data_IF_262255858444
#
_entry.id   IF_262255858444
#
_cell.length_a   1.000
_cell.length_b   1.000
_cell.length_c   1.000
_cell.angle_alpha   90.00
_cell.angle_beta   90.00
_cell.angle_gamma   90.00
#
_symmetry.space_group_name_H-M   'P 1'
#
loop_
_entity.id
_entity.type
_entity.pdbx_description
1 polymer ?
#
# COMPACT_ATOMS: atom_id res chain seq x y z
N UNK A 1 -39.08 72.34 20.03
CA UNK A 1 -39.06 72.08 18.56
C UNK A 1 -37.64 71.86 18.35
N UNK A 2 -36.99 72.73 18.91
CA UNK A 2 -35.15 72.72 18.88
C UNK A 2 -34.74 71.45 19.59
N UNK A 3 -35.17 71.13 20.87
CA UNK A 3 -34.59 70.63 21.94
C UNK A 3 -34.75 68.74 20.59
N UNK A 4 -35.22 68.32 20.04
CA UNK A 4 -35.82 67.21 19.47
C UNK A 4 -34.89 67.38 18.44
N UNK A 5 -34.28 68.21 17.33
CA UNK A 5 -33.79 68.35 16.61
C UNK A 5 -32.01 68.06 16.78
N UNK A 6 -31.85 68.80 18.09
CA UNK A 6 -30.27 68.60 18.53
C UNK A 6 -30.39 67.02 18.83
N UNK A 7 -31.10 66.53 19.84
CA UNK A 7 -31.23 64.36 19.83
C UNK A 7 -30.87 64.36 18.67
N UNK A 8 -31.78 64.53 17.46
CA UNK A 8 -31.61 63.85 16.22
C UNK A 8 -30.13 64.19 15.39
N UNK A 9 -29.77 64.91 15.66
CA UNK A 9 -28.37 65.64 15.30
C UNK A 9 -27.30 64.86 16.02
N UNK A 10 -27.11 64.21 17.53
CA UNK A 10 -26.36 64.00 18.59
C UNK A 10 -26.35 62.43 17.78
N UNK A 11 -27.80 61.89 17.65
CA UNK A 11 -27.70 60.27 17.05
C UNK A 11 -26.81 60.17 15.83
N UNK A 12 -26.80 61.12 14.55
CA UNK A 12 -26.84 60.69 13.41
C UNK A 12 -25.19 60.97 13.82
N UNK A 13 -24.59 62.12 14.58
CA UNK A 13 -23.20 62.26 14.50
C UNK A 13 -22.50 60.87 15.49
N UNK A 14 -23.38 60.13 16.31
CA UNK A 14 -22.74 59.14 17.03
C UNK A 14 -23.21 57.79 16.33
N UNK A 15 -23.91 57.53 14.87
CA UNK A 15 -23.54 56.73 14.43
C UNK A 15 -22.75 56.44 13.18
N UNK A 16 -22.46 57.75 12.90
CA UNK A 16 -21.36 58.07 11.96
C UNK A 16 -19.95 57.70 12.62
N UNK A 17 -19.85 57.75 13.73
CA UNK A 17 -19.10 57.71 14.81
C UNK A 17 -18.73 56.15 14.75
N UNK A 18 -19.64 55.39 15.11
CA UNK A 18 -19.60 54.42 15.45
C UNK A 18 -19.19 53.09 13.50
N UNK A 19 -19.83 53.99 12.66
CA UNK A 19 -19.43 53.36 11.44
C UNK A 19 -18.07 53.73 11.22
N UNK A 20 -17.45 54.62 11.05
CA UNK A 20 -16.26 55.10 10.76
C UNK A 20 -15.38 54.04 11.79
N UNK A 21 -15.66 53.47 13.21
CA UNK A 21 -15.04 53.10 14.33
C UNK A 21 -14.62 51.56 13.28
N UNK A 22 -15.87 51.13 13.04
CA UNK A 22 -16.21 49.61 12.39
C UNK A 22 -15.35 49.58 11.12
N UNK A 23 -15.39 50.26 10.60
CA UNK A 23 -14.19 50.55 9.15
C UNK A 23 -13.27 50.42 9.36
N UNK A 24 -11.98 51.53 10.36
CA UNK A 24 -10.65 51.59 10.89
C UNK A 24 -10.71 49.74 11.09
N UNK A 25 -11.59 49.19 12.20
CA UNK A 25 -11.07 47.75 12.66
C UNK A 25 -11.34 47.33 11.56
N UNK A 26 -12.20 47.05 10.54
CA UNK A 26 -12.38 46.23 9.35
C UNK A 26 -10.71 46.29 8.37
N UNK A 27 -10.62 47.30 8.39
CA UNK A 27 -9.38 47.76 7.42
C UNK A 27 -7.57 47.00 8.33
N UNK A 28 -7.73 47.46 9.59
CA UNK A 28 -6.57 46.51 10.81
C UNK A 28 -6.87 45.35 10.56
N UNK A 29 -7.91 44.33 10.62
CA UNK A 29 -7.91 43.23 10.20
C UNK A 29 -7.78 42.68 9.11
N UNK A 30 -7.76 43.32 7.99
CA UNK A 30 -7.67 43.23 6.71
C UNK A 30 -6.14 42.89 6.35
N UNK A 31 -5.62 44.29 7.28
CA UNK A 31 -4.17 44.54 7.10
C UNK A 31 -3.51 43.37 7.88
N UNK A 32 -3.73 42.78 8.69
CA UNK A 32 -3.05 41.62 9.83
C UNK A 32 -3.71 40.48 8.76
N UNK A 33 -4.17 40.02 8.29
CA UNK A 33 -4.56 39.00 7.04
C UNK A 33 -3.71 39.31 5.81
N UNK A 34 -3.40 40.54 5.41
CA UNK A 34 -2.61 40.84 4.36
C UNK A 34 -1.06 40.57 4.59
N UNK A 35 -0.64 40.70 5.79
CA UNK A 35 0.81 40.25 6.02
C UNK A 35 1.11 38.66 6.24
N UNK A 36 -0.01 38.12 6.59
CA UNK A 36 0.20 36.56 6.67
C UNK A 36 0.26 36.07 5.40
N UNK A 37 1.59 35.30 5.32
CA UNK A 37 1.85 34.69 4.10
C UNK A 37 0.99 33.91 3.21
N UNK A 38 1.31 33.41 2.14
CA UNK A 38 0.23 32.89 1.24
C UNK A 38 0.50 31.14 1.39
N UNK A 39 -0.59 30.36 1.35
CA UNK A 39 -0.69 29.11 1.87
C UNK A 39 -0.06 28.50 0.50
N UNK A 40 0.87 27.85 1.02
CA UNK A 40 1.84 27.15 -0.32
C UNK A 40 2.01 25.67 0.63
N UNK A 41 1.01 24.38 -0.45
CA UNK A 41 0.95 23.23 0.09
C UNK A 41 2.62 22.19 0.07
N UNK A 42 2.87 21.88 0.74
CA UNK A 42 4.24 20.92 1.05
C UNK A 42 3.73 20.62 2.28
N UNK A 43 3.45 18.90 1.99
CA UNK A 43 3.10 17.89 2.87
C UNK A 43 4.62 17.03 3.64
N UNK A 44 5.58 17.32 2.78
CA UNK A 44 6.56 16.81 2.82
C UNK A 44 7.18 17.41 4.44
N UNK A 45 7.28 18.86 4.08
CA UNK A 45 7.68 19.91 5.38
C UNK A 45 6.65 20.10 6.49
N UNK A 46 5.15 19.23 6.39
CA UNK A 46 4.40 19.71 7.20
C UNK A 46 3.54 21.14 6.94
N UNK A 47 3.44 21.53 5.83
CA UNK A 47 2.96 22.74 5.64
C UNK A 47 1.31 22.26 4.83
N UNK A 48 0.72 21.86 5.83
CA UNK A 48 -0.48 21.55 5.33
C UNK A 48 -1.67 22.70 5.57
N UNK A 49 -2.67 22.75 4.81
CA UNK A 49 -3.70 23.48 4.79
C UNK A 49 -4.43 24.11 6.29
N UNK A 50 -4.40 22.65 7.03
CA UNK A 50 -4.45 22.45 8.75
C UNK A 50 -3.87 23.67 9.57
N UNK A 51 -2.38 23.47 9.25
CA UNK A 51 -1.36 24.15 9.94
C UNK A 51 -1.21 25.52 9.50
N UNK A 52 -1.45 26.06 8.17
CA UNK A 52 -1.86 27.17 7.91
C UNK A 52 -2.82 28.04 8.17
N UNK A 53 -3.95 27.34 7.82
CA UNK A 53 -5.17 27.98 8.67
C UNK A 53 -5.58 28.03 9.90
N UNK A 54 -4.64 27.16 10.86
CA UNK A 54 -4.76 27.51 12.34
C UNK A 54 -4.46 28.81 13.15
N UNK A 55 -3.64 29.60 11.77
CA UNK A 55 -2.53 30.60 12.34
C UNK A 55 -3.74 31.94 12.33
N UNK A 56 -4.46 31.83 11.04
CA UNK A 56 -5.73 32.53 10.70
C UNK A 56 -7.20 32.51 11.23
N UNK A 57 -7.37 30.91 11.46
CA UNK A 57 -8.27 31.11 11.97
C UNK A 57 -9.38 31.76 12.69
N UNK A 58 -8.98 32.20 13.74
CA UNK A 58 -9.48 33.68 14.55
C UNK A 58 -9.99 34.47 13.96
N UNK A 59 -9.17 35.02 13.20
CA UNK A 59 -9.36 36.31 11.70
C UNK A 59 -10.71 35.77 11.11
N UNK A 60 -11.13 34.29 10.91
CA UNK A 60 -11.86 34.24 10.05
C UNK A 60 -13.40 33.57 11.13
N UNK A 61 -13.04 32.95 11.87
CA UNK A 61 -14.31 32.48 12.91
C UNK A 61 -14.58 33.10 14.05
N UNK A 62 -14.03 34.09 14.86
CA UNK A 62 -14.08 35.02 15.75
C UNK A 62 -13.92 36.71 14.74
N UNK A 63 -12.84 37.44 14.36
CA UNK A 63 -13.27 38.45 13.67
C UNK A 63 -14.19 39.19 12.84
N UNK A 64 -14.23 38.20 11.80
CA UNK A 64 -14.98 38.23 10.69
C UNK A 64 -16.52 37.30 10.97
N UNK A 65 -16.84 37.23 12.32
CA UNK A 65 -18.00 36.33 12.45
C UNK A 65 -19.23 36.43 11.94
N UNK A 66 -19.41 38.05 11.77
CA UNK A 66 -20.81 38.58 11.13
C UNK A 66 -20.67 38.87 9.74
N UNK A 67 -19.41 38.45 9.05
CA UNK A 67 -19.11 38.74 8.01
C UNK A 67 -19.87 38.01 7.00
N UNK A 68 -20.38 37.83 5.37
CA UNK A 68 -21.12 37.20 4.89
C UNK A 68 -19.69 35.70 4.30
N UNK A 69 -20.33 35.18 4.29
CA UNK A 69 -19.79 33.71 3.64
C UNK A 69 -19.24 33.97 2.25
N UNK A 70 -19.47 34.63 1.47
CA UNK A 70 -18.94 34.82 0.07
C UNK A 70 -18.04 35.57 0.39
N UNK A 71 -18.34 36.71 1.52
CA UNK A 71 -16.34 37.68 1.28
C UNK A 71 -15.49 36.90 2.32
N UNK A 72 -15.83 35.87 3.61
CA UNK A 72 -14.51 34.86 4.16
C UNK A 72 -14.18 34.00 2.89
N UNK A 73 -14.93 33.29 2.02
CA UNK A 73 -14.46 32.41 1.15
C UNK A 73 -13.53 33.09 -0.11
N UNK A 74 -13.92 34.65 -0.50
CA UNK A 74 -13.01 35.63 -1.31
C UNK A 74 -11.57 35.69 -0.58
N UNK A 75 -11.60 35.92 0.92
CA UNK A 75 -10.48 36.58 1.21
C UNK A 75 -9.67 35.52 1.85
N UNK A 76 -10.00 34.22 1.84
CA UNK A 76 -9.24 32.96 2.14
C UNK A 76 -8.95 32.36 1.13
N UNK A 77 -9.59 32.63 -0.10
CA UNK A 77 -8.86 32.25 -1.68
C UNK A 77 -8.08 33.27 -2.63
N UNK A 78 -7.76 34.53 -1.65
CA UNK A 78 -6.70 35.33 -1.79
C UNK A 78 -5.58 35.05 -1.02
N UNK A 79 -5.32 34.36 0.11
CA UNK A 79 -3.99 33.59 0.14
C UNK A 79 -3.94 32.07 -0.16
N UNK A 80 -4.21 31.95 -0.97
CA UNK A 80 -3.88 30.42 -1.38
C UNK A 80 -2.72 30.41 -2.69
N UNK A 81 -1.78 29.96 -2.96
CA UNK A 81 -0.81 30.27 -4.13
C UNK A 81 -1.58 29.98 -5.37
N UNK A 82 -0.97 30.13 -6.53
CA UNK A 82 -1.87 29.64 -8.00
C UNK A 82 -2.33 28.69 -7.55
N UNK A 83 -1.75 27.82 -7.91
CA UNK A 83 -1.33 26.02 -8.17
C UNK A 83 -2.98 26.14 -6.93
N UNK A 84 -2.85 25.88 -5.95
CA UNK A 84 -3.60 26.09 -4.45
C UNK A 84 -5.17 26.08 -4.74
N UNK A 85 -5.15 27.95 -5.32
CA UNK A 85 -6.11 28.63 -5.50
C UNK A 85 -6.93 27.37 -7.37
N UNK A 86 -6.32 27.49 -8.27
CA UNK A 86 -6.62 26.87 -9.38
C UNK A 86 -6.95 24.94 -8.85
N UNK A 87 -6.78 23.93 -8.05
CA UNK A 87 -7.18 23.25 -7.65
C UNK A 87 -8.42 23.54 -6.89
N UNK A 88 -8.57 23.99 -6.03
CA UNK A 88 -9.53 24.37 -5.24
C UNK A 88 -10.71 24.86 -6.26
N UNK A 89 -10.92 26.03 -7.31
CA UNK A 89 -11.32 25.86 -8.47
C UNK A 89 -12.37 25.13 -9.00
N UNK A 90 -11.00 23.81 -9.84
CA UNK A 90 -11.47 23.08 -10.29
C UNK A 90 -12.44 21.67 -9.61
N UNK A 91 -11.95 22.02 -8.21
CA UNK A 91 -12.95 20.99 -7.59
C UNK A 91 -13.99 21.26 -7.01
N UNK A 92 -14.60 22.30 -7.13
CA UNK A 92 -15.60 23.14 -6.95
C UNK A 92 -17.15 23.09 -8.00
N UNK A 93 -16.36 22.89 -9.09
CA UNK A 93 -17.06 22.76 -10.19
C UNK A 93 -18.43 21.78 -10.27
N UNK A 94 -19.55 21.96 -10.78
CA UNK A 94 -19.63 23.50 -11.35
C UNK A 94 -20.26 24.78 -11.03
N UNK A 95 -20.07 24.75 -9.40
CA UNK A 95 -20.41 25.26 -8.48
C UNK A 95 -19.18 26.77 -8.58
N UNK A 96 -19.80 27.68 -8.55
CA UNK A 96 -18.55 29.29 -8.49
C UNK A 96 -18.31 28.90 -6.98
N UNK A 97 -17.46 29.74 -6.52
CA UNK A 97 -16.83 29.83 -5.18
C UNK A 97 -17.70 30.70 -4.24
N UNK A 98 -18.52 31.25 -5.15
CA UNK A 98 -19.77 32.52 -3.90
C UNK A 98 -20.70 31.53 -3.39
N UNK A 99 -20.94 30.26 -4.07
CA UNK A 99 -22.21 29.34 -4.37
C UNK A 99 -21.31 28.62 -2.97
N UNK A 100 -20.38 28.70 -2.34
CA UNK A 100 -19.49 27.58 -1.51
C UNK A 100 -19.69 28.30 -0.29
N UNK A 101 -20.13 27.89 0.88
CA UNK A 101 -20.07 28.69 2.36
C UNK A 101 -19.10 28.23 2.92
N UNK A 102 -18.24 28.88 3.71
CA UNK A 102 -17.33 29.57 4.60
C UNK A 102 -16.91 28.08 4.95
N UNK A 103 -17.46 27.34 5.88
CA UNK A 103 -17.29 25.65 5.97
C UNK A 103 -17.31 24.84 4.79
N UNK A 104 -17.73 24.74 4.15
CA UNK A 104 -17.83 23.60 3.06
C UNK A 104 -16.35 24.09 2.29
N UNK A 105 -15.96 25.50 2.19
CA UNK A 105 -14.53 25.80 1.49
C UNK A 105 -13.64 25.08 2.92
N UNK A 106 -13.20 25.34 3.88
CA UNK A 106 -12.63 25.28 4.58
C UNK A 106 -12.66 23.83 4.66
N UNK A 107 -13.34 22.84 4.71
CA UNK A 107 -13.66 21.15 4.84
C UNK A 107 -12.99 20.80 3.24
N UNK A 108 -13.46 21.34 2.37
CA UNK A 108 -12.88 21.13 0.92
C UNK A 108 -11.50 21.42 0.62
N UNK A 109 -10.93 22.60 1.40
CA UNK A 109 -9.45 22.72 1.40
C UNK A 109 -8.36 22.39 2.14
N UNK A 110 -9.02 21.38 3.45
CA UNK A 110 -8.39 20.70 4.36
C UNK A 110 -8.69 18.96 3.31
N UNK A 111 -9.49 18.34 2.92
CA UNK A 111 -8.84 17.35 2.18
C UNK A 111 -8.14 17.32 1.21
N UNK A 112 -8.45 18.40 0.09
CA UNK A 112 -7.41 18.34 -1.23
C UNK A 112 -5.95 18.58 -0.35
N UNK A 113 -5.85 19.31 1.39
CA UNK A 113 -4.04 19.82 1.41
C UNK A 113 -3.95 19.07 2.54
N UNK A 114 -4.37 18.17 2.90
CA UNK A 114 -4.07 17.65 3.99
C UNK A 114 -2.86 16.56 3.89
N UNK A 115 -2.33 16.17 5.11
CA UNK A 115 -1.13 15.36 5.10
C UNK A 115 -1.88 13.70 4.30
N UNK A 116 -1.23 13.23 3.13
CA UNK A 116 -1.70 12.23 2.52
C UNK A 116 -0.97 10.72 2.99
N UNK A 117 -0.22 10.89 4.50
CA UNK A 117 0.40 10.18 5.24
C UNK A 117 -0.66 9.07 5.78
N UNK A 118 -0.99 7.58 5.71
CA UNK A 118 -1.39 7.07 6.36
C UNK A 118 -1.14 6.71 8.25
N UNK A 119 -2.41 6.75 8.72
CA UNK A 119 -1.95 6.95 10.20
C UNK A 119 -1.24 5.36 10.84
N UNK A 120 -0.75 4.65 9.92
CA UNK A 120 0.12 3.44 10.06
C UNK A 120 1.48 4.02 9.81
N UNK A 121 1.49 5.19 8.98
CA UNK A 121 3.06 5.90 8.63
C UNK A 121 3.24 6.94 9.70
N UNK A 122 2.28 7.65 9.96
CA UNK A 122 2.43 8.76 11.07
C UNK A 122 3.02 7.73 12.40
N UNK A 123 2.38 6.98 12.91
CA UNK A 123 2.79 6.46 13.81
C UNK A 123 3.93 5.48 14.11
N UNK A 124 4.51 5.37 12.71
CA UNK A 124 5.68 3.91 12.76
C UNK A 124 6.61 5.11 12.34
N UNK A 125 6.64 6.34 12.11
CA UNK A 125 7.63 7.43 11.96
C UNK A 125 8.13 8.14 13.34
N UNK A 126 6.78 8.22 14.05
CA UNK A 126 7.41 8.59 15.55
C UNK A 126 7.74 7.50 16.03
N UNK A 127 8.06 6.09 15.78
CA UNK A 127 8.62 5.19 16.44
C UNK A 127 9.95 5.25 16.33
N UNK A 128 10.54 5.72 15.33
CA UNK A 128 11.67 5.91 14.39
C UNK A 128 12.35 7.22 14.94
N UNK A 129 11.60 8.27 15.59
CA UNK A 129 12.15 9.26 15.73
C UNK A 129 13.85 9.66 16.43
N UNK A 130 14.66 10.06 15.70
CA UNK A 130 15.53 10.24 16.66
C UNK A 130 15.95 11.95 16.58
N UNK A 131 16.72 12.43 17.05
CA UNK A 131 17.53 13.50 17.64
C UNK A 131 18.87 13.95 16.04
N UNK A 132 18.59 14.87 15.52
CA UNK A 132 19.87 15.14 14.57
C UNK A 132 20.73 15.53 15.50
N UNK A 133 22.37 15.61 14.63
CA UNK A 133 23.61 15.62 15.21
C UNK A 133 23.59 17.25 15.65
N UNK A 134 23.01 18.30 15.03
CA UNK A 134 23.07 19.17 14.64
C UNK A 134 21.45 20.26 15.21
N UNK A 135 20.38 19.53 16.04
CA UNK A 135 19.58 19.90 16.16
C UNK A 135 19.80 19.72 17.85
N UNK A 136 19.40 21.41 18.20
CA UNK A 136 18.93 21.87 19.94
C UNK A 136 18.02 20.78 20.50
N UNK A 137 17.78 20.81 21.87
CA UNK A 137 17.08 20.22 22.58
C UNK A 137 15.18 20.65 22.84
N UNK A 138 15.45 21.81 22.42
CA UNK A 138 14.09 22.46 22.37
C UNK A 138 13.35 22.27 20.86
N UNK A 139 14.28 22.38 20.01
CA UNK A 139 13.81 22.12 18.44
C UNK A 139 13.30 20.59 18.42
N UNK A 140 14.40 19.38 19.22
CA UNK A 140 13.50 18.12 19.27
C UNK A 140 12.63 17.93 20.11
N UNK A 141 12.53 18.19 21.51
CA UNK A 141 11.38 18.40 22.07
C UNK A 141 10.14 18.41 21.39
N UNK A 142 10.05 19.18 20.85
CA UNK A 142 9.27 20.35 19.95
C UNK A 142 8.18 19.42 18.87
N UNK A 143 9.54 18.59 18.22
CA UNK A 143 9.16 17.58 16.82
C UNK A 143 8.72 16.73 17.37
N UNK A 144 8.86 16.03 18.97
CA UNK A 144 8.49 14.64 19.29
C UNK A 144 7.17 15.19 19.88
N UNK A 145 7.14 15.94 20.29
CA UNK A 145 5.55 16.64 20.96
C UNK A 145 4.69 16.76 19.85
N UNK A 146 4.96 17.36 19.09
CA UNK A 146 4.11 17.07 17.33
C UNK A 146 3.87 15.97 17.26
N UNK A 147 4.90 14.96 16.91
CA UNK A 147 4.70 13.77 16.37
C UNK A 147 3.85 12.57 17.22
N UNK A 148 4.78 13.01 18.58
CA UNK A 148 3.22 11.98 19.54
C UNK A 148 1.41 12.90 19.33
N UNK A 149 1.55 14.24 19.22
CA UNK A 149 0.02 14.28 19.50
C UNK A 149 -1.04 13.68 17.67
N UNK A 150 0.42 13.43 17.15
CA UNK A 150 -0.04 13.36 15.76
C UNK A 150 -0.40 11.87 15.75
N UNK A 151 0.66 10.93 16.37
CA UNK A 151 0.07 9.20 16.75
C UNK A 151 -1.35 8.84 17.36
N UNK A 152 -1.47 10.39 17.90
CA UNK A 152 -2.91 9.75 18.68
C UNK A 152 -3.01 8.69 19.56
N UNK A 153 -1.63 8.57 20.51
CA UNK A 153 -1.83 7.70 21.97
C UNK A 153 -3.09 7.46 22.51
N UNK A 154 -3.79 8.51 23.08
CA UNK A 154 -4.79 8.58 23.81
C UNK A 154 -5.80 7.44 23.92
N UNK A 155 -5.73 7.49 21.81
CA UNK A 155 -7.33 6.59 21.77
C UNK A 155 -6.37 5.46 21.30
N UNK A 156 -5.13 5.30 21.42
CA UNK A 156 -4.52 3.72 20.82
C UNK A 156 -4.85 2.91 21.86
N UNK A 157 -5.34 1.48 21.23
CA UNK A 157 -5.22 0.49 21.98
C UNK A 157 -4.06 -0.47 22.13
N UNK A 158 -4.35 -1.23 23.30
CA UNK A 158 -2.83 -2.03 23.63
C UNK A 158 -2.54 -3.48 22.89
N UNK A 159 -3.92 -3.58 22.24
CA UNK A 159 -4.19 -4.43 20.75
C UNK A 159 -3.71 -3.97 19.70
N UNK A 160 -3.69 -2.67 19.56
CA UNK A 160 -3.54 -1.96 18.18
C UNK A 160 -2.13 -1.53 17.85
N UNK A 161 -1.58 -1.20 19.28
CA UNK A 161 0.07 -0.72 19.70
C UNK A 161 0.97 -2.23 19.21
N UNK A 162 0.33 -3.64 19.33
CA UNK A 162 1.11 -5.17 19.57
C UNK A 162 0.94 -5.49 18.11
N UNK A 163 -0.56 -4.59 17.31
CA UNK A 163 -0.71 -4.86 15.46
C UNK A 163 0.46 -4.34 15.11
N UNK A 164 0.60 -2.90 15.20
CA UNK A 164 1.83 -1.92 14.69
C UNK A 164 2.77 -2.17 14.84
N UNK A 165 3.49 -2.89 15.44
CA UNK A 165 4.75 -3.32 16.40
C UNK A 165 4.81 -4.50 15.53
N UNK A 166 3.85 -5.80 15.39
CA UNK A 166 3.83 -6.80 14.51
C UNK A 166 4.17 -6.18 12.80
N UNK A 167 3.29 -5.42 12.34
CA UNK A 167 3.30 -5.26 11.11
C UNK A 167 4.83 -4.37 10.59
N UNK A 168 4.97 -3.38 11.30
CA UNK A 168 6.41 -3.24 11.49
C UNK A 168 7.58 -4.07 11.52
N UNK A 169 7.64 -4.73 11.75
CA UNK A 169 8.64 -6.24 12.10
C UNK A 169 8.28 -6.92 10.82
N UNK A 170 7.51 -6.78 9.66
CA UNK A 170 7.89 -7.29 8.86
C UNK A 170 8.66 -6.75 7.53
N UNK A 171 9.57 -6.51 7.81
CA UNK A 171 10.70 -5.90 6.84
C UNK A 171 10.76 -6.70 5.20
N UNK A 172 10.69 -7.88 5.25
CA UNK A 172 11.52 -8.91 4.38
C UNK A 172 10.48 -8.32 2.90
N UNK A 173 10.88 -8.28 1.77
CA UNK A 173 10.64 -8.69 0.46
C UNK A 173 9.36 -9.69 0.27
N UNK A 174 9.51 -10.95 1.08
CA UNK A 174 8.85 -11.94 1.21
C UNK A 174 7.46 -12.17 1.14
N UNK A 175 7.15 -10.59 2.48
CA UNK A 175 6.12 -10.45 3.40
C UNK A 175 5.30 -9.07 2.86
N UNK A 176 5.52 -8.56 1.38
CA UNK A 176 5.05 -7.37 1.07
C UNK A 176 3.36 -7.75 0.78
N UNK A 177 3.22 -8.71 0.51
CA UNK A 177 1.45 -9.09 -0.42
C UNK A 177 1.19 -9.66 1.72
N UNK A 178 1.63 -9.92 2.61
CA UNK A 178 0.87 -9.56 3.97
C UNK A 178 1.20 -8.25 4.19
N UNK A 179 1.61 -7.90 4.52
CA UNK A 179 2.04 -6.09 4.72
C UNK A 179 0.79 -4.97 4.05
N UNK A 180 0.65 -5.53 2.76
CA UNK A 180 -0.53 -4.72 2.33
C UNK A 180 -1.63 -4.87 2.59
N UNK A 181 -1.94 -6.25 2.90
CA UNK A 181 -3.23 -6.90 3.29
C UNK A 181 -3.78 -6.81 5.13
N UNK A 182 -2.76 -6.19 5.29
CA UNK A 182 -3.04 -5.88 7.57
C UNK A 182 -2.62 -4.82 7.11
N UNK A 183 -1.97 -4.05 6.68
CA UNK A 183 -2.39 -2.79 6.56
C UNK A 183 -3.66 -2.06 6.35
N UNK A 184 -3.82 -2.37 4.98
CA UNK A 184 -5.48 -2.01 4.65
C UNK A 184 -6.17 -2.71 5.33
N UNK A 185 -6.21 -3.67 6.16
CA UNK A 185 -7.43 -4.23 7.69
C UNK A 185 -7.01 -3.13 8.60
N UNK A 186 -5.90 -2.98 9.24
CA UNK A 186 -5.68 -1.42 10.23
C UNK A 186 -5.85 -0.33 9.81
N UNK A 187 -6.40 -0.21 8.64
CA UNK A 187 -6.99 1.50 8.02
C UNK A 187 -8.40 0.82 8.78
N UNK A 188 -8.88 0.28 8.63
CA UNK A 188 -11.00 -0.55 9.05
C UNK A 188 -11.43 -0.82 10.07
N UNK A 189 -10.40 -1.71 10.89
CA UNK A 189 -10.70 -2.59 11.96
C UNK A 189 -9.73 -1.67 12.76
N UNK A 190 -10.89 -1.09 13.98
CA UNK A 190 -10.82 -0.22 15.19
C UNK A 190 -10.77 -1.54 16.37
N UNK A 191 -10.75 -2.50 16.27
CA UNK A 191 -10.55 -3.59 17.12
C UNK A 191 -9.45 -4.77 17.25
N UNK A 192 -9.13 -4.26 15.96
CA UNK A 192 -7.72 -5.47 15.23
C UNK A 192 -6.81 -5.77 16.56
N UNK A 193 -6.66 -7.51 16.32
CA UNK A 193 -6.13 -7.77 17.66
C UNK A 193 -4.76 -8.62 16.92
N UNK A 194 -3.38 -8.84 17.60
CA UNK A 194 -2.69 -10.21 17.34
C UNK A 194 -3.36 -11.17 16.74
N UNK A 195 -4.37 -11.81 17.34
CA UNK A 195 -5.23 -13.06 16.97
C UNK A 195 -5.54 -12.61 15.41
N UNK A 196 -6.36 -11.72 15.63
CA UNK A 196 -6.67 -11.54 13.98
C UNK A 196 -5.46 -11.23 13.33
N UNK A 197 -4.25 -11.02 13.13
CA UNK A 197 -3.34 -10.74 12.36
C UNK A 197 -2.88 -12.01 11.83
N UNK A 198 -2.91 -13.35 12.91
CA UNK A 198 -2.34 -14.10 12.81
C UNK A 198 -3.18 -15.19 12.09
N UNK A 199 -4.60 -15.00 12.50
CA UNK A 199 -5.55 -15.80 11.37
C UNK A 199 -5.54 -15.43 10.05
N UNK A 200 -5.31 -13.56 10.00
CA UNK A 200 -5.37 -13.17 8.42
C UNK A 200 -4.43 -13.84 7.49
N UNK A 201 -2.87 -13.83 8.34
CA UNK A 201 -1.83 -14.66 7.95
C UNK A 201 -1.73 -15.82 7.40
N UNK A 202 -2.14 -16.63 8.03
CA UNK A 202 -2.85 -17.98 8.10
C UNK A 202 -3.60 -18.28 6.76
N UNK A 203 -4.48 -17.36 6.44
CA UNK A 203 -5.86 -17.28 5.57
C UNK A 203 -5.21 -17.27 4.28
N UNK A 204 -4.26 -15.96 4.32
CA UNK A 204 -3.50 -15.52 3.04
C UNK A 204 -2.55 -17.06 2.62
N UNK A 205 -1.76 -17.42 3.34
CA UNK A 205 -0.80 -18.97 3.22
C UNK A 205 -1.83 -20.11 2.56
N UNK A 206 -3.11 -20.09 3.17
CA UNK A 206 -3.51 -20.50 2.20
C UNK A 206 -3.80 -20.38 0.68
N UNK A 207 -4.54 -19.19 0.82
CA UNK A 207 -5.07 -18.49 -0.21
C UNK A 207 -3.96 -19.01 -1.41
N UNK A 208 -2.29 -18.28 -0.73
CA UNK A 208 -1.55 -18.61 -1.80
C UNK A 208 -1.14 -20.35 -2.35
N UNK A 209 -1.56 -21.31 -1.85
CA UNK A 209 -1.37 -22.52 -2.27
C UNK A 209 -2.53 -22.65 -3.04
N UNK A 210 -3.87 -22.54 -2.49
CA UNK A 210 -4.99 -22.43 -3.38
C UNK A 210 -5.06 -21.99 -5.27
N UNK A 211 -4.22 -20.90 -5.05
CA UNK A 211 -4.12 -20.11 -6.03
C UNK A 211 -2.75 -21.16 -6.96
N UNK A 212 -1.66 -21.41 -6.59
CA UNK A 212 -0.80 -22.75 -6.88
C UNK A 212 -1.22 -23.84 -7.31
N UNK A 213 -2.14 -24.23 -7.19
CA UNK A 213 -2.96 -25.00 -7.26
C UNK A 213 -3.64 -25.30 -8.58
N UNK A 214 -4.30 -24.17 -9.10
CA UNK A 214 -5.18 -23.79 -9.90
C UNK A 214 -4.20 -23.37 -11.17
N UNK A 215 -2.72 -22.72 -11.50
CA UNK A 215 -2.24 -22.44 -12.33
C UNK A 215 -1.18 -23.11 -12.33
N UNK A 216 -0.90 -24.45 -11.88
CA UNK A 216 -0.61 -26.12 -12.21
C UNK A 216 -1.65 -26.80 -13.50
N UNK A 217 -2.49 -26.41 -12.87
CA UNK A 217 -3.72 -27.28 -14.28
C UNK A 217 -3.38 -26.53 -15.56
N UNK A 218 -3.45 -25.26 -15.59
CA UNK A 218 -3.36 -24.20 -17.26
C UNK A 218 -2.17 -24.40 -17.71
N UNK A 219 -1.32 -25.18 -17.62
CA UNK A 219 -0.13 -25.62 -18.55
C UNK A 219 -0.37 -27.24 -19.06
N UNK A 220 -1.35 -26.98 -20.24
CA UNK A 220 -1.50 -28.31 -21.29
C UNK A 220 -0.67 -27.95 -22.03
N UNK A 221 0.16 -28.55 -22.35
CA UNK A 221 1.43 -28.07 -23.74
C UNK A 221 0.18 -28.25 -25.06
N UNK A 222 -0.45 -27.19 -25.63
CA UNK A 222 -1.21 -26.69 -26.73
C UNK A 222 0.18 -26.82 -27.66
N UNK A 223 0.20 -28.03 -28.38
CA UNK A 223 1.02 -27.97 -29.57
C UNK A 223 1.30 -29.48 -30.00
N UNK A 224 0.54 -30.62 -30.66
CA UNK A 224 0.98 -30.75 -31.61
C UNK A 224 -0.23 -31.93 -32.10
N UNK A 225 -1.41 -30.52 -33.31
CA UNK A 225 -2.04 -31.36 -34.09
C UNK A 225 -1.66 -32.56 -34.99
N UNK A 226 -1.99 -33.61 -34.98
CA UNK A 226 -1.22 -34.33 -35.76
C UNK A 226 -1.69 -34.47 -37.24
N UNK A 227 -1.01 -33.58 -37.81
CA UNK A 227 -0.90 -33.54 -39.29
C UNK A 227 -0.44 -35.06 -39.71
N UNK A 228 -1.29 -35.97 -40.96
CA UNK A 228 -1.15 -36.52 -41.54
C UNK A 228 -0.26 -36.46 -42.63
N UNK A 229 0.61 -36.26 -42.66
CA UNK A 229 1.36 -36.03 -43.60
C UNK A 229 1.94 -37.75 -44.60
N UNK A 230 1.84 -38.11 -45.43
CA UNK A 230 2.01 -39.17 -46.28
C UNK A 230 2.95 -38.82 -47.25
N UNK A 231 4.34 -40.00 -46.95
CA UNK A 231 4.72 -40.23 -48.15
C UNK A 231 6.47 -39.85 -47.46
N UNK A 232 7.18 -41.01 -48.46
CA UNK A 232 8.46 -41.26 -49.10
C UNK A 232 9.76 -40.68 -47.70
N UNK A 233 10.15 -42.20 -47.75
CA UNK A 233 12.14 -42.35 -47.81
C UNK A 233 13.42 -40.92 -48.06
N UNK A 234 13.94 -41.42 -47.40
CA UNK A 234 15.22 -41.73 -47.58
C UNK A 234 16.33 -41.84 -46.30
N UNK A 235 17.52 -42.22 -46.58
CA UNK A 235 18.85 -42.61 -45.62
C UNK A 235 19.51 -41.34 -45.04
N UNK A 236 20.28 -41.66 -44.39
CA UNK A 236 21.81 -41.61 -44.16
C UNK A 236 22.61 -40.95 -43.22
N UNK A 237 22.94 -40.66 -42.25
CA UNK A 237 24.01 -41.23 -41.30
C UNK A 237 24.96 -39.39 -41.10
N UNK A 238 25.13 -38.98 -39.89
CA UNK A 238 26.37 -39.05 -39.27
C UNK A 238 25.92 -38.38 -38.07
N UNK A 239 26.73 -38.85 -36.65
CA UNK A 239 27.61 -38.84 -35.82
C UNK A 239 27.14 -37.60 -34.59
N UNK A 240 26.58 -37.85 -33.82
CA UNK A 240 27.80 -38.09 -32.12
C UNK A 240 28.25 -36.86 -31.89
N UNK A 241 28.19 -36.34 -30.38
CA UNK A 241 28.54 -36.33 -29.01
C UNK A 241 28.00 -35.09 -28.61
N UNK A 242 27.77 -35.10 -26.99
CA UNK A 242 27.41 -36.58 -26.03
C UNK A 242 27.17 -35.23 -24.44
N UNK A 243 27.12 -36.67 -23.79
CA UNK A 243 26.13 -36.32 -22.45
C UNK A 243 24.14 -35.67 -22.07
N UNK A 244 23.83 -36.07 -21.31
CA UNK A 244 24.01 -37.03 -19.91
C UNK A 244 22.63 -37.92 -19.44
N UNK A 245 23.22 -39.00 -18.65
CA UNK A 245 22.66 -40.01 -18.27
C UNK A 245 21.93 -40.81 -18.86
N UNK A 246 22.45 -42.39 -18.31
CA UNK A 246 21.45 -43.35 -19.85
C UNK A 246 20.01 -43.45 -19.05
N UNK A 247 19.41 -43.62 -19.89
CA UNK A 247 17.54 -44.24 -19.87
C UNK A 247 17.74 -45.10 -19.19
N UNK A 248 17.05 -45.33 -17.57
CA UNK A 248 16.96 -46.47 -16.98
C UNK A 248 15.63 -47.57 -17.39
N UNK A 249 15.19 -48.53 -17.75
CA UNK A 249 13.95 -48.94 -18.07
C UNK A 249 12.33 -48.64 -17.12
N UNK A 250 11.78 -49.16 -17.49
CA UNK A 250 10.34 -48.43 -16.38
C UNK A 250 10.08 -50.09 -15.33
N UNK A 251 10.59 -51.01 -16.34
CA UNK A 251 10.53 -52.19 -15.55
C UNK A 251 11.35 -52.90 -15.30
N UNK A 252 11.68 -54.01 -14.40
CA UNK A 252 12.76 -54.98 -14.48
C UNK A 252 12.91 -55.75 -15.79
N UNK A 253 13.73 -56.14 -16.02
CA UNK A 253 13.96 -57.56 -17.37
C UNK A 253 13.06 -58.63 -17.10
N UNK A 254 12.19 -59.10 -17.98
CA UNK A 254 11.04 -60.36 -17.68
C UNK A 254 12.17 -60.90 -17.93
N UNK A 255 13.79 -61.32 -18.45
CA UNK A 255 14.33 -62.47 -18.63
C UNK A 255 15.09 -62.83 -17.37
N UNK A 256 15.71 -62.07 -16.72
CA UNK A 256 16.37 -62.08 -15.25
C UNK A 256 16.38 -61.51 -14.38
N UNK A 257 14.92 -60.50 -14.27
CA UNK A 257 14.30 -59.46 -12.89
C UNK A 257 15.47 -58.59 -12.64
N UNK A 258 16.95 -58.61 -13.43
CA UNK A 258 17.89 -57.21 -12.90
C UNK A 258 17.14 -56.10 -13.93
N UNK A 259 16.97 -54.95 -12.82
CA UNK A 259 16.94 -53.67 -13.56
C UNK A 259 17.70 -53.10 -15.36
N UNK A 260 17.93 -53.76 -16.07
CA UNK A 260 18.52 -52.74 -17.35
C UNK A 260 17.18 -53.50 -18.77
N UNK A 261 17.49 -52.88 -19.88
CA UNK A 261 16.56 -53.12 -20.86
C UNK A 261 16.25 -54.70 -21.37
N UNK A 262 15.32 -54.91 -21.35
CA UNK A 262 15.43 -56.86 -21.97
C UNK A 262 16.18 -57.27 -23.11
N UNK A 263 16.22 -56.34 -24.31
CA UNK A 263 16.95 -56.12 -25.50
C UNK A 263 18.54 -56.80 -24.92
N UNK A 264 19.16 -56.22 -23.93
CA UNK A 264 20.42 -56.32 -23.36
C UNK A 264 20.95 -57.12 -22.02
N UNK A 265 19.68 -58.01 -22.15
CA UNK A 265 19.71 -59.15 -21.29
C UNK A 265 20.76 -60.48 -21.53
N UNK A 266 21.90 -60.52 -21.57
CA UNK A 266 22.55 -61.64 -21.27
C UNK A 266 21.88 -63.08 -21.36
N UNK A 267 20.82 -63.00 -20.67
CA UNK A 267 19.66 -64.34 -20.66
C UNK A 267 18.81 -64.30 -21.82
N UNK A 268 18.56 -63.17 -22.43
CA UNK A 268 17.43 -63.16 -23.35
C UNK A 268 17.64 -64.44 -24.20
N UNK A 269 18.93 -64.92 -24.67
CA UNK A 269 18.80 -65.99 -25.72
C UNK A 269 19.39 -67.18 -24.58
N UNK A 270 18.96 -67.85 -23.51
CA UNK A 270 19.61 -68.45 -23.06
C UNK A 270 18.25 -69.80 -22.58
N UNK A 271 18.65 -71.18 -23.20
CA UNK A 271 17.77 -72.13 -23.36
C UNK A 271 17.81 -72.75 -21.73
N UNK A 272 17.20 -72.81 -20.88
CA UNK A 272 16.89 -73.46 -19.60
C UNK A 272 17.44 -74.82 -19.77
N UNK A 273 17.96 -75.67 -19.54
CA UNK A 273 18.25 -77.17 -19.03
C UNK A 273 17.46 -77.78 -18.72
N UNK A 274 16.46 -77.41 -18.19
CA UNK A 274 15.28 -77.99 -17.18
C UNK A 274 14.23 -78.16 -17.73
N UNK A 275 13.78 -76.60 -18.53
CA UNK A 275 12.36 -77.07 -19.35
C UNK A 275 12.72 -76.64 -20.56
N UNK A 276 13.78 -76.09 -21.67
CA UNK A 276 14.33 -76.54 -22.97
C UNK A 276 13.68 -75.01 -23.91
N UNK A 277 12.58 -73.94 -22.85
CA UNK A 277 12.24 -72.78 -23.05
C UNK A 277 13.19 -71.97 -23.12
N UNK A 278 13.21 -71.00 -23.70
CA UNK A 278 14.27 -69.62 -24.93
C UNK A 278 13.95 -68.56 -23.70
N UNK A 279 14.55 -67.98 -22.82
CA UNK A 279 14.35 -66.70 -22.54
C UNK A 279 13.81 -66.65 -21.12
N UNK A 280 13.37 -67.47 -20.50
CA UNK A 280 13.00 -67.37 -19.18
C UNK A 280 13.83 -68.02 -17.77
N UNK A 281 14.87 -67.42 -17.17
CA UNK A 281 15.88 -67.92 -16.09
C UNK A 281 15.08 -67.61 -14.75
N UNK A 282 14.80 -69.18 -14.07
CA UNK A 282 13.67 -69.16 -12.78
C UNK A 282 14.87 -69.37 -12.00
N UNK A 283 15.04 -68.66 -11.07
CA UNK A 283 15.98 -68.75 -9.98
C UNK A 283 15.31 -70.25 -8.85
N UNK A 284 16.06 -71.29 -8.85
CA UNK A 284 15.55 -72.28 -7.79
C UNK A 284 15.73 -71.59 -6.63
N UNK A 285 14.50 -71.46 -5.31
CA UNK A 285 14.44 -70.95 -4.25
C UNK A 285 15.97 -71.56 -3.82
N UNK A 286 16.72 -70.87 -3.02
CA UNK A 286 17.36 -71.13 -1.85
C UNK A 286 18.77 -70.74 -1.69
N UNK A 287 19.68 -70.59 -2.72
CA UNK A 287 20.95 -69.85 -3.07
C UNK A 287 21.37 -68.62 -2.88
N UNK A 288 22.02 -67.87 -1.80
CA UNK A 288 22.99 -66.88 -2.30
C UNK A 288 24.25 -67.19 -2.55
N UNK A 289 24.50 -66.41 -3.30
CA UNK A 289 25.96 -66.15 -4.21
C UNK A 289 26.64 -65.06 -4.16
N UNK A 290 27.06 -64.61 -3.37
CA UNK A 290 27.76 -63.14 -3.51
C UNK A 290 29.21 -63.02 -4.76
N UNK A 291 29.21 -61.99 -5.52
CA UNK A 291 30.16 -62.14 -6.47
C UNK A 291 31.18 -61.16 -5.78
N UNK A 292 32.40 -61.99 -5.35
CA UNK A 292 33.91 -61.48 -5.27
C UNK A 292 34.02 -60.17 -6.73
N UNK A 293 35.37 -59.59 -5.92
CA UNK A 293 35.37 -58.75 -6.85
C UNK A 293 36.27 -59.11 -8.21
N UNK A 294 36.49 -58.10 -9.48
CA UNK A 294 37.76 -57.29 -9.57
C UNK A 294 36.90 -55.99 -10.35
#
# INVERSE_FOLDING_TARGET
>A
MSDSSEQLQLLLQQQHQMLASQQQLLEALLGKLSIQQEFIFDADSGHTFEAWFGRVEDIFRVEFATMDDAKKVRLLLQKLGPNEHQKYKNHILPKHPREVNFDETVNILNKMFCEQASLFRIRYNCLQLTKEADEDYNTYAGRVNLQAERFKLNVLTSDQFKCLLFISGLNSPVDADFRMKLLSRMEHDDEMTLQTITTECQRLINLKQDTAMLETKSVVPSNSVHAVKTGQRQNSTKSHKYHSKAPKPATKCWYCGAWHFSRFCRFRNHRCTICNKVGIFKKKKGEVLYPSGD
#
